data_IF_837272865376
#
_entry.id   IF_837272865376
#
_cell.length_a   1.000
_cell.length_b   1.000
_cell.length_c   1.000
_cell.angle_alpha   90.00
_cell.angle_beta   90.00
_cell.angle_gamma   90.00
#
_symmetry.space_group_name_H-M   'P 1'
#
loop_
_entity.id
_entity.type
_entity.pdbx_description
1 polymer ?
#
# COMPACT_ATOMS: atom_id res chain seq x y z
N UNK A 1 17.58 17.80 4.91
CA UNK A 1 18.59 18.49 5.31
C UNK A 1 19.99 18.41 4.73
N UNK A 2 20.78 17.41 4.45
CA UNK A 2 22.04 17.29 3.68
C UNK A 2 21.79 18.11 1.95
N UNK A 3 20.50 17.93 1.86
CA UNK A 3 20.53 18.89 0.18
C UNK A 3 21.01 20.11 0.43
N UNK A 4 20.17 20.89 1.55
CA UNK A 4 19.93 22.22 1.90
C UNK A 4 20.78 22.49 2.43
N UNK A 5 21.91 21.65 3.25
CA UNK A 5 23.11 22.54 3.77
C UNK A 5 24.65 22.58 2.14
N UNK A 6 24.17 22.00 1.66
CA UNK A 6 25.15 22.00 0.11
C UNK A 6 24.79 23.23 -0.73
N UNK A 7 23.90 23.76 0.02
CA UNK A 7 23.02 25.22 -0.90
C UNK A 7 21.79 24.64 -1.82
N UNK A 8 21.63 23.72 -1.83
CA UNK A 8 20.32 23.99 -2.58
C UNK A 8 19.07 24.11 -2.56
N UNK A 9 18.13 24.96 -3.14
CA UNK A 9 16.71 24.77 -3.30
C UNK A 9 16.13 24.17 -3.47
N UNK A 10 16.19 23.65 -4.94
CA UNK A 10 15.07 22.31 -5.43
C UNK A 10 15.86 21.31 -5.70
N UNK A 11 14.93 19.95 -5.94
CA UNK A 11 15.60 18.84 -6.41
C UNK A 11 14.27 18.50 -7.12
N UNK A 12 15.08 17.67 -8.37
CA UNK A 12 14.53 16.71 -8.96
C UNK A 12 14.02 15.08 -8.24
N UNK A 13 12.86 14.93 -8.21
CA UNK A 13 12.43 13.41 -8.04
C UNK A 13 12.01 12.68 -9.07
N UNK A 14 11.81 11.49 -9.24
CA UNK A 14 11.34 10.27 -9.96
C UNK A 14 10.26 9.85 -9.45
N UNK A 15 9.25 10.54 -8.31
CA UNK A 15 7.89 10.18 -8.14
C UNK A 15 7.05 9.91 -9.38
N UNK A 16 5.83 9.45 -9.38
CA UNK A 16 5.06 9.13 -10.78
C UNK A 16 5.39 8.27 -11.34
N UNK A 17 6.87 7.90 -11.99
CA UNK A 17 7.53 6.86 -12.62
C UNK A 17 7.38 5.58 -12.24
N UNK A 18 6.66 5.28 -11.23
CA UNK A 18 6.17 3.71 -11.17
C UNK A 18 4.40 3.73 -11.62
N UNK A 19 3.93 4.58 -10.81
CA UNK A 19 2.22 4.78 -11.05
C UNK A 19 2.11 5.29 -12.69
N UNK A 20 2.76 5.90 -13.74
CA UNK A 20 2.77 6.37 -14.72
C UNK A 20 3.00 5.17 -15.74
N UNK A 21 4.44 4.41 -15.56
CA UNK A 21 4.93 3.23 -16.05
C UNK A 21 4.84 2.32 -15.85
N UNK A 22 3.90 1.58 -15.01
CA UNK A 22 3.57 0.55 -14.54
C UNK A 22 4.73 -0.31 -14.00
N UNK A 23 5.65 0.47 -12.90
CA UNK A 23 6.86 0.37 -12.50
C UNK A 23 6.31 -0.51 -11.37
N UNK A 24 4.91 -0.77 -10.71
CA UNK A 24 4.78 -1.84 -9.38
C UNK A 24 3.65 -3.21 -9.75
N UNK A 25 4.19 -3.95 -8.85
CA UNK A 25 3.22 -5.41 -8.88
C UNK A 25 1.72 -5.62 -8.80
N UNK A 26 1.08 -4.32 -8.40
CA UNK A 26 0.23 -3.79 -8.76
C UNK A 26 -0.30 -4.19 -9.89
N UNK A 27 0.00 -3.37 -10.72
CA UNK A 27 -0.44 -3.47 -12.14
C UNK A 27 -0.41 -4.71 -12.96
N UNK A 28 -0.10 -5.95 -12.41
CA UNK A 28 -0.04 -7.04 -12.56
C UNK A 28 -0.99 -8.23 -12.10
N UNK A 29 -0.87 -7.80 -10.52
CA UNK A 29 -1.91 -8.70 -9.51
C UNK A 29 -2.85 -8.27 -9.49
N UNK A 30 -3.48 -6.73 -9.16
CA UNK A 30 -4.94 -6.52 -9.36
C UNK A 30 -5.71 -6.93 -10.56
N UNK A 31 -5.20 -6.95 -11.73
CA UNK A 31 -6.31 -7.33 -12.80
C UNK A 31 -6.56 -8.98 -12.81
N UNK A 32 -5.46 -9.42 -11.92
CA UNK A 32 -5.64 -10.83 -11.97
C UNK A 32 -6.28 -11.31 -10.72
N UNK A 33 -6.37 -10.70 -9.64
CA UNK A 33 -6.92 -10.64 -8.83
C UNK A 33 -8.58 -10.49 -8.63
N UNK A 34 -8.94 -9.54 -9.83
CA UNK A 34 -10.41 -9.14 -10.03
C UNK A 34 -11.06 -10.43 -11.20
N UNK A 35 -10.18 -11.04 -12.23
CA UNK A 35 -10.57 -11.96 -12.67
C UNK A 35 -10.55 -12.91 -11.67
N UNK A 36 -9.92 -13.80 -10.64
CA UNK A 36 -9.91 -14.48 -9.69
C UNK A 36 -11.25 -14.02 -8.58
N UNK A 37 -11.62 -13.19 -8.45
CA UNK A 37 -12.54 -12.59 -7.45
C UNK A 37 -14.23 -13.01 -8.37
N UNK A 38 -14.44 -12.88 -9.15
CA UNK A 38 -15.21 -13.17 -10.18
C UNK A 38 -15.41 -14.65 -9.72
N UNK A 39 -14.44 -15.41 -10.37
CA UNK A 39 -14.77 -16.58 -9.96
C UNK A 39 -15.35 -16.97 -8.44
N UNK A 40 -14.17 -16.55 -7.30
CA UNK A 40 -14.81 -16.45 -6.11
C UNK A 40 -15.82 -16.00 -5.96
N UNK A 41 -16.57 -15.35 -6.24
CA UNK A 41 -18.00 -14.74 -6.19
C UNK A 41 -19.16 -14.94 -6.55
N UNK A 42 -18.81 -15.76 -7.44
CA UNK A 42 -19.43 -17.35 -8.13
C UNK A 42 -20.28 -18.64 -7.39
N UNK A 43 -19.02 -18.95 -6.28
CA UNK A 43 -19.15 -19.80 -5.54
C UNK A 43 -19.94 -19.61 -4.71
N UNK A 44 -20.60 -20.81 -4.01
CA UNK A 44 -21.54 -20.69 -2.48
C UNK A 44 -20.39 -20.38 -1.21
N UNK A 45 -21.01 -19.85 -0.72
CA UNK A 45 -20.25 -18.94 0.90
C UNK A 45 -19.55 -20.41 1.63
N UNK A 46 -20.37 -22.20 1.64
CA UNK A 46 -19.70 -22.61 1.88
C UNK A 46 -18.55 -23.99 1.42
N UNK A 47 -18.52 -23.39 0.13
CA UNK A 47 -17.65 -23.76 -0.99
C UNK A 47 -16.15 -22.96 -0.09
N UNK A 48 -16.40 -21.47 -0.35
CA UNK A 48 -15.19 -20.70 -0.09
C UNK A 48 -14.79 -20.67 1.28
N UNK A 49 -15.92 -21.12 2.02
CA UNK A 49 -15.51 -21.47 3.28
C UNK A 49 -14.23 -22.98 3.76
N UNK A 50 -14.21 -23.76 2.69
CA UNK A 50 -13.76 -24.94 2.53
C UNK A 50 -12.45 -24.61 1.75
N UNK A 51 -12.35 -24.28 1.10
CA UNK A 51 -11.36 -23.32 0.11
C UNK A 51 -10.36 -22.63 1.24
N UNK A 52 -10.84 -21.81 2.18
CA UNK A 52 -10.23 -21.29 2.43
C UNK A 52 -9.32 -21.55 4.09
N UNK A 53 -10.41 -22.59 4.16
CA UNK A 53 -9.61 -23.47 5.06
C UNK A 53 -8.23 -24.21 4.60
N UNK A 54 -8.70 -24.85 3.37
CA UNK A 54 -7.56 -25.61 3.28
C UNK A 54 -6.41 -24.33 2.73
N UNK A 55 -6.47 -23.44 2.27
CA UNK A 55 -5.33 -22.41 1.76
C UNK A 55 -4.90 -22.13 3.29
N UNK A 56 -5.70 -21.92 4.38
CA UNK A 56 -4.87 -22.13 5.54
C UNK A 56 -4.17 -22.99 6.60
N UNK A 57 -4.55 -23.93 5.84
CA UNK A 57 -3.82 -25.19 6.50
C UNK A 57 -2.04 -25.71 5.58
N UNK A 58 -2.31 -25.40 3.90
CA UNK A 58 -1.22 -25.09 3.17
C UNK A 58 -0.38 -23.98 3.52
N UNK A 59 -0.60 -23.06 3.89
CA UNK A 59 -0.07 -21.57 4.07
C UNK A 59 0.72 -21.14 5.74
N UNK A 60 1.69 -20.90 5.37
CA UNK A 60 2.45 -20.87 7.31
C UNK A 60 1.61 -19.34 7.44
N UNK A 61 1.28 -18.90 8.42
CA UNK A 61 0.78 -17.99 8.95
C UNK A 61 1.67 -16.57 8.77
N UNK A 62 0.95 -15.55 7.56
CA UNK A 62 1.70 -14.08 7.37
C UNK A 62 0.38 -13.33 6.72
N UNK A 63 1.05 -12.28 6.35
CA UNK A 63 -0.14 -11.04 5.91
C UNK A 63 -0.64 -11.21 4.33
N UNK A 64 0.04 -12.40 3.85
CA UNK A 64 -0.27 -12.73 2.48
C UNK A 64 -1.20 -13.95 2.50
N UNK A 65 -1.17 -14.93 3.44
CA UNK A 65 -2.35 -15.82 3.56
C UNK A 65 -3.28 -15.03 4.39
N UNK A 66 -2.82 -13.94 5.16
CA UNK A 66 -4.35 -13.75 5.35
C UNK A 66 -5.25 -12.87 4.72
N UNK A 67 -4.28 -11.95 3.45
CA UNK A 67 -4.95 -11.17 2.82
C UNK A 67 -5.69 -12.17 1.61
N UNK A 68 -4.98 -13.46 1.27
CA UNK A 68 -5.64 -14.60 0.45
C UNK A 68 -6.82 -15.01 1.15
N UNK A 69 -7.01 -14.97 2.31
CA UNK A 69 -8.08 -16.15 2.94
C UNK A 69 -9.46 -14.77 3.08
N UNK A 70 -9.18 -13.55 3.48
CA UNK A 70 -9.68 -12.45 3.49
C UNK A 70 -10.06 -12.48 1.90
N UNK A 71 -9.83 -12.51 0.74
CA UNK A 71 -10.00 -12.37 -0.76
C UNK A 71 -10.85 -13.60 -1.10
N UNK A 72 -10.74 -15.08 -0.34
CA UNK A 72 -11.66 -16.04 -0.95
C UNK A 72 -12.69 -16.41 0.53
N UNK A 73 -12.88 -15.48 1.60
CA UNK A 73 -13.94 -15.57 1.97
C UNK A 73 -15.44 -14.75 1.59
N UNK A 74 -14.51 -13.48 1.52
CA UNK A 74 -15.28 -12.09 1.13
C UNK A 74 -16.08 -11.98 -0.14
N UNK A 75 -16.96 -11.28 -0.03
CA UNK A 75 -17.77 -11.08 -1.47
C UNK A 75 -17.05 -9.84 -1.76
N UNK A 76 -16.62 -9.65 -3.02
CA UNK A 76 -15.83 -8.03 -3.27
C UNK A 76 -15.76 -8.04 -4.34
N UNK A 77 -15.83 -6.10 -4.98
CA UNK A 77 -15.95 -5.57 -6.03
C UNK A 77 -14.42 -4.95 -6.44
N UNK A 78 -14.27 -4.46 -7.30
CA UNK A 78 -12.97 -3.68 -7.37
C UNK A 78 -12.35 -3.43 -6.57
N UNK A 79 -13.08 -1.99 -5.62
CA UNK A 79 -12.23 -1.12 -4.28
C UNK A 79 -11.23 -2.17 -3.30
N UNK A 80 -12.48 -3.12 -3.14
CA UNK A 80 -12.13 -4.14 -1.85
C UNK A 80 -10.63 -5.09 -2.64
N UNK A 81 -10.21 -5.34 -4.02
CA UNK A 81 -9.29 -5.91 -4.46
C UNK A 81 -8.21 -5.21 -4.22
N UNK A 82 -8.58 -3.60 -4.47
CA UNK A 82 -7.29 -2.69 -4.71
C UNK A 82 -6.95 -2.32 -3.31
N UNK A 83 -7.97 -1.89 -2.39
CA UNK A 83 -7.55 -1.98 -0.74
C UNK A 83 -6.83 -3.22 -0.36
N UNK A 84 -7.10 -4.94 -0.72
CA UNK A 84 -6.53 -5.77 -0.59
C UNK A 84 -4.89 -5.93 -0.65
N UNK A 85 -5.27 -4.99 -1.75
CA UNK A 85 -3.32 -5.00 -1.96
C UNK A 85 -2.76 -3.89 -1.53
N UNK A 86 -3.29 -2.68 -1.03
CA UNK A 86 -2.54 -1.99 -0.62
C UNK A 86 -2.45 -1.36 0.76
N UNK A 87 -3.75 -2.37 1.70
CA UNK A 87 -3.94 -1.76 3.12
C UNK A 87 -2.73 -2.88 3.83
N UNK A 88 -2.95 -2.16 5.43
CA UNK A 88 -1.64 -3.32 5.72
C UNK A 88 -2.73 -4.33 6.85
N UNK A 89 -3.58 -3.72 7.43
CA UNK A 89 -4.83 -4.81 7.75
C UNK A 89 -5.99 -4.49 6.63
N UNK A 90 -6.46 -5.98 6.91
CA UNK A 90 -7.60 -6.61 6.36
C UNK A 90 -8.83 -6.06 7.25
N UNK A 91 -9.95 -6.23 6.51
CA UNK A 91 -11.01 -5.32 7.50
C UNK A 91 -11.48 -6.21 8.53
N UNK A 92 -11.19 -7.39 8.82
CA UNK A 92 -11.22 -8.42 9.97
C UNK A 92 -10.42 -8.06 11.10
N UNK A 93 -8.64 -7.73 10.85
CA UNK A 93 -8.09 -6.98 11.42
C UNK A 93 -8.40 -6.06 12.15
N UNK A 94 -8.44 -5.14 11.81
CA UNK A 94 -9.52 -3.98 12.09
C UNK A 94 -10.50 -3.96 13.16
N UNK A 95 -11.65 -5.24 12.59
CA UNK A 95 -12.45 -4.80 13.46
C UNK A 95 -12.25 -5.58 14.99
N UNK A 96 -11.00 -6.71 14.98
CA UNK A 96 -10.18 -6.82 16.58
C UNK A 96 -9.11 -5.71 16.78
N UNK A 97 -9.09 -5.05 16.28
CA UNK A 97 -8.03 -4.32 16.29
C UNK A 97 -8.73 -2.58 17.47
N UNK A 98 -9.95 -1.98 16.93
CA UNK A 98 -11.12 -1.01 17.12
C UNK A 98 -12.22 -1.28 17.99
N UNK A 99 -11.88 -0.51 19.00
CA UNK A 99 -12.84 -0.76 20.10
C UNK A 99 -14.59 -0.58 19.81
N UNK A 100 -14.77 0.05 18.72
CA UNK A 100 -16.16 0.24 17.93
C UNK A 100 -16.09 0.12 16.42
N UNK A 101 -16.40 -1.24 16.50
CA UNK A 101 -16.43 -1.93 15.21
C UNK A 101 -17.77 -1.36 14.20
N UNK A 102 -18.55 -0.48 14.76
CA UNK A 102 -19.98 0.13 13.87
C UNK A 102 -19.30 1.52 13.28
N UNK A 103 -18.13 1.95 14.04
CA UNK A 103 -17.42 3.50 13.52
C UNK A 103 -16.75 3.12 12.45
N UNK A 104 -15.81 2.16 12.75
CA UNK A 104 -15.17 2.10 11.74
C UNK A 104 -15.39 1.01 10.45
N UNK A 105 -16.80 0.05 10.38
CA UNK A 105 -17.43 -0.30 9.20
C UNK A 105 -17.88 0.97 8.16
N UNK A 106 -18.52 1.49 9.16
CA UNK A 106 -19.03 3.43 8.35
C UNK A 106 -17.89 3.59 7.79
N UNK A 107 -16.83 3.97 8.38
CA UNK A 107 -15.78 4.36 7.50
C UNK A 107 -14.94 3.52 6.45
N UNK A 108 -14.90 2.28 6.32
CA UNK A 108 -14.18 1.12 5.62
C UNK A 108 -15.31 1.47 4.28
N UNK A 109 -17.16 1.17 4.61
CA UNK A 109 -17.69 1.33 3.68
C UNK A 109 -17.83 2.48 2.87
N UNK A 110 -17.94 3.92 3.55
CA UNK A 110 -17.48 5.02 3.00
C UNK A 110 -16.52 4.90 1.81
N UNK A 111 -15.34 4.78 2.45
CA UNK A 111 -14.32 5.16 1.29
C UNK A 111 -14.58 3.61 -0.10
N UNK A 112 -14.62 2.60 0.48
CA UNK A 112 -15.31 1.30 -0.19
C UNK A 112 -15.60 1.86 -1.40
N UNK A 113 -17.38 2.25 -1.18
CA UNK A 113 -18.04 3.28 -2.12
C UNK A 113 -17.71 4.31 -2.98
N UNK A 114 -16.72 4.96 -2.52
CA UNK A 114 -16.72 6.12 -2.81
C UNK A 114 -15.05 5.74 -4.34
N UNK A 115 -14.11 4.92 -3.99
CA UNK A 115 -13.41 3.79 -4.62
C UNK A 115 -14.15 3.33 -5.74
N UNK A 116 -15.15 2.42 -5.47
CA UNK A 116 -16.10 1.74 -6.43
C UNK A 116 -16.58 3.00 -7.57
N UNK A 117 -17.10 3.92 -7.22
CA UNK A 117 -17.62 4.86 -8.02
C UNK A 117 -16.88 5.38 -9.20
N UNK A 118 -15.56 5.49 -8.37
CA UNK A 118 -14.38 5.92 -9.16
C UNK A 118 -13.89 5.25 -10.13
N UNK A 119 -14.16 3.62 -9.91
CA UNK A 119 -13.89 2.31 -10.65
C UNK A 119 -15.05 2.56 -11.70
N UNK A 120 -16.48 2.43 -11.45
CA UNK A 120 -17.17 2.54 -11.94
C UNK A 120 -17.29 3.68 -13.30
N UNK A 121 -16.94 5.19 -12.89
CA UNK A 121 -17.01 6.03 -13.74
C UNK A 121 -16.05 5.96 -14.40
N UNK A 122 -14.90 5.06 -14.62
CA UNK A 122 -13.55 5.22 -15.23
C UNK A 122 -13.78 3.47 -16.35
N UNK A 123 -14.99 3.05 -16.16
CA UNK A 123 -14.69 1.64 -16.27
C UNK A 123 -14.74 1.51 -17.59
N UNK A 124 -14.20 2.59 -18.87
CA UNK A 124 -13.78 2.35 -20.21
C UNK A 124 -12.10 2.44 -20.59
N UNK A 125 -11.51 2.87 -19.19
CA UNK A 125 -9.88 2.66 -18.95
C UNK A 125 -9.97 1.04 -19.05
N UNK A 126 -8.33 0.66 -19.72
CA UNK A 126 -8.33 -0.93 -19.51
C UNK A 126 -7.49 -0.87 -18.18
N UNK A 127 -7.72 -2.48 -17.77
CA UNK A 127 -7.38 -2.64 -16.37
C UNK A 127 -5.95 -2.48 -15.74
N UNK A 128 -5.09 -2.17 -16.59
CA UNK A 128 -3.73 -1.20 -16.58
C UNK A 128 -3.55 0.37 -15.77
N UNK A 129 -4.82 0.80 -16.92
CA UNK A 129 -4.38 2.13 -17.14
C UNK A 129 -5.42 2.50 -15.76
N UNK A 130 -6.47 1.40 -15.71
CA UNK A 130 -7.14 1.88 -14.08
C UNK A 130 -6.51 1.64 -12.64
N UNK A 131 -5.25 0.81 -12.75
CA UNK A 131 -4.66 0.40 -11.62
C UNK A 131 -4.04 1.83 -11.55
N UNK A 132 -3.30 2.21 -12.65
CA UNK A 132 -2.65 3.55 -13.04
C UNK A 132 -3.55 4.69 -12.31
N UNK A 133 -4.31 4.61 -12.25
CA UNK A 133 -5.61 6.35 -12.00
C UNK A 133 -5.71 5.77 -10.55
N UNK A 134 -5.64 4.82 -9.88
CA UNK A 134 -6.12 4.17 -8.50
C UNK A 134 -4.69 4.77 -8.25
N UNK A 135 -3.66 4.35 -8.73
CA UNK A 135 -2.49 4.33 -7.44
C UNK A 135 -2.03 5.76 -7.73
N UNK A 136 -2.36 6.78 -8.62
CA UNK A 136 -1.95 8.38 -8.61
C UNK A 136 -3.04 9.05 -8.08
N UNK A 137 -4.15 8.60 -7.84
CA UNK A 137 -5.58 9.31 -7.21
C UNK A 137 -5.53 8.90 -5.43
N UNK A 138 -4.68 7.42 -5.25
CA UNK A 138 -4.78 7.28 -3.87
C UNK A 138 -3.78 7.30 -3.31
N UNK A 139 -2.63 6.31 -3.76
CA UNK A 139 -1.14 6.18 -3.39
C UNK A 139 -0.04 7.62 -2.73
N UNK A 140 -0.50 7.90 -4.74
CA UNK A 140 0.93 8.81 -4.71
C UNK A 140 0.06 10.27 -4.10
N UNK A 141 -1.11 10.83 -4.64
CA UNK A 141 -0.98 11.90 -4.11
C UNK A 141 -1.84 12.03 -2.02
N UNK A 142 -1.93 10.68 -1.55
CA UNK A 142 -2.22 10.86 -0.40
C UNK A 142 -1.19 10.66 0.41
N UNK A 143 -0.78 9.76 0.14
CA UNK A 143 0.76 9.51 0.90
C UNK A 143 2.22 9.79 0.41
N UNK A 144 2.61 9.68 -1.15
CA UNK A 144 3.74 9.66 -1.53
C UNK A 144 4.06 11.24 -2.10
N UNK A 145 3.41 12.44 -2.38
CA UNK A 145 3.26 13.54 -2.70
C UNK A 145 3.56 14.25 -1.49
N UNK A 146 2.54 13.96 -0.08
CA UNK A 146 2.33 14.50 0.81
C UNK A 146 3.52 14.55 1.77
N UNK A 147 3.95 13.15 2.10
CA UNK A 147 5.22 13.14 2.97
C UNK A 147 6.44 13.30 2.06
N UNK A 148 6.56 13.65 0.50
CA UNK A 148 7.68 14.08 0.15
C UNK A 148 7.40 15.93 0.24
N UNK A 149 6.14 16.35 0.25
CA UNK A 149 6.41 17.85 0.30
C UNK A 149 6.71 18.06 2.10
N UNK A 150 5.57 17.40 2.34
CA UNK A 150 6.14 17.85 4.15
C UNK A 150 7.55 17.52 5.04
N UNK A 151 8.06 16.80 4.11
CA UNK A 151 9.59 16.31 4.85
C UNK A 151 10.70 17.12 4.32
N UNK A 152 10.27 17.69 2.73
CA UNK A 152 11.24 18.57 1.87
C UNK A 152 11.45 20.07 2.43
N UNK A 153 9.68 20.38 2.85
CA UNK A 153 9.61 21.89 3.25
C UNK A 153 10.01 22.34 4.63
N UNK A 154 9.86 20.82 5.27
CA UNK A 154 10.32 20.75 6.62
C UNK A 154 11.89 21.86 6.92
N UNK A 155 12.53 21.41 5.80
CA UNK A 155 13.82 21.48 5.67
C UNK A 155 14.52 22.94 4.64
N UNK A 156 13.07 23.54 3.90
CA UNK A 156 12.76 24.40 3.29
C UNK A 156 13.33 24.30 1.94
N UNK A 157 13.27 22.60 1.11
CA UNK A 157 13.78 22.25 0.11
C UNK A 157 12.43 22.12 -0.79
N UNK A 158 12.46 22.76 -1.27
CA UNK A 158 11.22 22.28 -3.24
C UNK A 158 11.69 21.14 -3.66
N UNK A 159 10.52 20.35 -3.61
CA UNK A 159 11.09 19.14 -4.53
C UNK A 159 10.05 19.03 -5.71
N UNK A 160 10.64 18.82 -7.13
CA UNK A 160 9.91 19.06 -8.43
C UNK A 160 9.56 17.58 -8.76
N UNK A 161 8.40 17.05 -9.49
CA UNK A 161 8.02 15.93 -10.11
C UNK A 161 7.53 16.20 -11.29
N UNK A 162 8.60 16.32 -12.70
CA UNK A 162 8.26 16.08 -13.35
C UNK A 162 7.59 15.03 -14.05
N UNK A 163 7.77 13.76 -13.45
CA UNK A 163 6.85 12.67 -14.64
C UNK A 163 5.36 12.78 -14.02
N UNK A 164 5.25 14.06 -13.03
CA UNK A 164 3.82 13.67 -12.94
C UNK A 164 2.98 14.86 -13.48
N UNK A 165 3.81 15.81 -14.56
CA UNK A 165 3.43 16.33 -15.73
C UNK A 165 2.17 16.30 -16.45
N UNK A 166 0.76 17.29 -15.94
CA UNK A 166 -0.53 17.22 -16.85
C UNK A 166 -0.19 16.13 -17.84
N UNK A 167 0.24 17.18 -18.74
CA UNK A 167 0.47 16.63 -20.60
C UNK A 167 1.25 15.37 -20.35
N UNK A 168 2.28 14.84 -19.67
CA UNK A 168 2.89 13.08 -19.71
C UNK A 168 1.91 12.57 -19.16
N UNK A 169 1.03 12.81 -18.20
CA UNK A 169 0.07 11.72 -17.91
C UNK A 169 -1.05 11.64 -18.83
N UNK A 170 -1.34 12.56 -19.39
CA UNK A 170 -3.02 12.85 -20.65
C UNK A 170 -1.86 12.41 -21.49
N UNK A 171 -0.98 12.38 -22.12
CA UNK A 171 0.00 11.34 -23.32
C UNK A 171 -0.02 9.95 -22.58
N UNK A 172 -0.02 9.37 -21.34
CA UNK A 172 0.02 8.09 -21.18
C UNK A 172 -1.05 7.30 -20.97
N UNK A 173 -2.15 7.64 -20.51
CA UNK A 173 -3.32 7.34 -21.17
C UNK A 173 -3.95 7.48 -22.20
N UNK A 174 -3.71 7.85 -23.15
CA UNK A 174 -3.69 8.04 -24.94
C UNK A 174 -2.93 6.64 -25.28
N UNK A 175 -2.28 6.30 -24.73
CA UNK A 175 -1.04 5.42 -24.69
C UNK A 175 -2.01 3.61 -24.86
N UNK A 176 -1.95 3.17 -25.84
CA UNK A 176 -2.44 1.93 -25.71
C UNK A 176 -1.55 0.61 -24.46
N UNK A 177 -2.30 0.26 -23.64
CA UNK A 177 -2.04 -0.31 -21.97
C UNK A 177 -1.05 -1.26 -22.55
N UNK A 178 -1.00 -2.24 -23.53
CA UNK A 178 -0.20 -3.83 -23.79
C UNK A 178 0.62 -2.72 -24.30
N UNK A 179 1.17 -1.58 -24.67
CA UNK A 179 3.05 -1.26 -24.93
C UNK A 179 3.80 -0.81 -23.09
N UNK A 180 2.90 -0.38 -22.59
CA UNK A 180 2.95 -0.40 -21.29
C UNK A 180 3.54 -1.03 -20.25
N UNK A 181 3.18 -2.25 -20.39
CA UNK A 181 4.10 -3.49 -19.58
C UNK A 181 4.43 -4.92 -20.60
N UNK A 182 5.59 -5.06 -20.57
CA UNK A 182 6.53 -6.13 -20.86
C UNK A 182 7.05 -6.92 -19.94
N UNK A 183 6.43 -8.51 -20.03
CA UNK A 183 6.88 -9.60 -18.77
C UNK A 183 8.72 -9.39 -19.08
N UNK A 184 8.76 -9.58 -17.69
CA UNK A 184 10.36 -9.29 -17.80
C UNK A 184 11.27 -7.68 -17.66
N UNK A 185 10.38 -6.96 -18.36
CA UNK A 185 11.35 -5.73 -18.91
C UNK A 185 10.63 -4.72 -17.90
N UNK A 186 11.01 -3.71 -17.09
CA UNK A 186 10.59 -2.97 -15.86
C UNK A 186 10.12 -1.52 -16.99
N UNK A 187 9.36 -0.95 -16.92
CA UNK A 187 8.56 0.42 -17.12
C UNK A 187 8.94 0.75 -18.98
N UNK A 188 8.99 -0.04 -19.97
CA UNK A 188 9.73 -0.49 -21.15
C UNK A 188 9.40 0.86 -21.74
N UNK A 189 8.21 1.40 -21.64
CA UNK A 189 8.24 3.13 -22.45
C UNK A 189 9.08 4.27 -21.90
N UNK A 190 9.48 3.86 -20.72
CA UNK A 190 10.52 4.91 -19.84
C UNK A 190 11.90 4.48 -20.35
N UNK A 191 11.99 3.57 -20.16
CA UNK A 191 13.87 2.81 -20.62
C UNK A 191 13.92 3.12 -22.07
N UNK A 192 13.07 2.69 -22.84
CA UNK A 192 12.91 2.85 -24.56
C UNK A 192 13.04 4.33 -24.93
N UNK A 193 12.31 5.44 -24.26
CA UNK A 193 12.39 7.05 -24.42
C UNK A 193 13.82 7.70 -24.17
N UNK A 194 14.86 6.87 -23.50
CA UNK A 194 15.70 7.38 -22.99
C UNK A 194 17.23 8.01 -24.73
N UNK A 195 17.78 8.70 -25.11
CA UNK A 195 18.30 9.07 -26.05
C UNK A 195 19.21 7.99 -25.52
N UNK A 196 19.94 8.11 -24.75
CA UNK A 196 21.12 7.15 -24.45
C UNK A 196 20.34 6.02 -23.52
N UNK A 197 20.63 4.82 -24.00
CA UNK A 197 20.01 2.99 -23.23
C UNK A 197 20.95 3.32 -21.82
N UNK A 198 20.30 3.01 -21.12
CA UNK A 198 20.51 2.33 -19.62
C UNK A 198 21.49 1.04 -19.92
N UNK A 199 22.56 0.69 -19.03
CA UNK A 199 23.39 -0.57 -18.73
C UNK A 199 22.36 -1.47 -18.50
N UNK A 200 22.56 -2.66 -18.92
CA UNK A 200 21.17 -3.46 -18.85
C UNK A 200 21.52 -4.14 -17.39
N UNK A 201 22.30 -4.11 -16.60
CA UNK A 201 22.23 -4.41 -15.21
C UNK A 201 21.61 -3.14 -14.45
N UNK A 202 20.88 -2.13 -14.90
CA UNK A 202 20.40 -1.16 -14.29
C UNK A 202 18.90 -1.28 -14.46
N UNK A 203 18.56 -1.93 -15.74
CA UNK A 203 17.17 -1.86 -16.44
C UNK A 203 16.46 -3.12 -15.58
N UNK A 204 17.40 -4.48 -15.94
CA UNK A 204 16.84 -5.74 -15.13
C UNK A 204 17.48 -5.75 -13.81
N UNK A 205 17.82 -4.84 -13.39
CA UNK A 205 17.58 -4.81 -11.43
C UNK A 205 16.48 -5.37 -11.15
N UNK A 206 16.17 -6.38 -9.65
CA UNK A 206 15.24 -6.31 -8.93
C UNK A 206 14.74 -4.93 -8.41
N UNK A 207 13.63 -4.72 -8.60
CA UNK A 207 13.19 -3.57 -8.03
C UNK A 207 13.46 -3.64 -6.62
N UNK A 208 13.82 -2.88 -5.94
CA UNK A 208 13.79 -2.76 -4.33
C UNK A 208 13.14 -1.27 -4.06
N UNK A 209 12.44 -1.48 -3.10
CA UNK A 209 11.91 -0.06 -2.53
C UNK A 209 13.01 0.87 -1.60
N UNK A 210 12.47 1.86 -0.85
CA UNK A 210 13.22 2.18 -0.35
C UNK A 210 12.94 1.78 1.34
N UNK A 211 13.51 1.14 1.27
CA UNK A 211 13.62 0.58 3.13
C UNK A 211 14.50 0.25 3.71
N UNK A 212 14.22 0.90 4.82
CA UNK A 212 15.41 1.03 6.21
C UNK A 212 15.50 -0.17 6.91
N UNK A 213 15.95 -0.48 7.36
CA UNK A 213 16.33 -1.99 8.27
C UNK A 213 15.43 -2.23 9.57
N UNK A 214 13.83 -1.62 9.44
CA UNK A 214 12.83 -1.87 10.15
C UNK A 214 12.90 -2.56 11.43
N UNK A 215 12.76 -3.50 9.98
CA UNK A 215 12.59 -5.43 11.13
C UNK A 215 13.30 -5.78 12.23
N UNK A 216 14.98 -5.33 11.53
CA UNK A 216 16.05 -5.23 12.72
C UNK A 216 16.42 -4.36 13.57
N UNK A 217 15.76 -3.49 13.56
CA UNK A 217 15.81 -2.07 14.43
C UNK A 217 14.77 -2.66 15.57
N UNK A 218 13.54 -2.99 15.20
CA UNK A 218 12.32 -3.13 16.42
C UNK A 218 12.46 -4.43 16.64
N UNK A 219 13.11 -5.19 16.17
CA UNK A 219 13.72 -6.64 17.01
C UNK A 219 14.78 -6.34 18.24
N UNK A 220 15.60 -5.31 17.91
CA UNK A 220 16.76 -4.83 18.46
C UNK A 220 16.92 -3.91 18.99
N UNK A 221 17.57 -2.94 18.81
CA UNK A 221 17.84 -1.37 19.22
C UNK A 221 16.41 -0.12 19.72
N UNK A 222 15.77 -0.67 18.83
CA UNK A 222 14.22 0.05 19.24
C UNK A 222 13.20 -0.48 20.03
N UNK A 223 13.39 -1.96 19.91
CA UNK A 223 12.38 -3.01 20.91
C UNK A 223 12.12 -2.20 22.10
N UNK A 224 12.66 -2.23 23.61
CA UNK A 224 12.77 -1.30 24.04
C UNK A 224 11.55 -0.32 24.38
N UNK A 225 11.71 0.36 23.53
CA UNK A 225 11.15 1.46 23.18
C UNK A 225 9.90 1.09 22.64
N UNK A 226 9.58 0.75 21.69
CA UNK A 226 8.27 0.41 20.81
C UNK A 226 7.41 -0.74 21.67
N UNK A 227 8.12 -1.22 22.70
CA UNK A 227 6.97 -2.09 24.06
C UNK A 227 6.61 -1.23 24.12
N UNK A 228 7.54 0.12 25.04
CA UNK A 228 7.10 0.90 26.47
C UNK A 228 5.82 1.33 25.88
N UNK A 229 5.95 2.10 24.31
CA UNK A 229 4.74 2.66 23.86
C UNK A 229 3.45 1.54 23.67
N UNK A 230 3.78 0.68 22.72
CA UNK A 230 2.85 -0.04 22.09
C UNK A 230 2.23 -0.54 23.58
N UNK A 231 2.68 -1.65 24.32
CA UNK A 231 2.05 -2.06 25.63
C UNK A 231 1.66 -1.26 26.82
N UNK A 232 2.08 0.18 27.00
CA UNK A 232 1.50 0.83 27.73
C UNK A 232 -0.35 1.55 27.42
N UNK A 233 -0.97 1.70 28.29
CA UNK A 233 -2.25 1.79 28.21
C UNK A 233 -2.18 3.45 28.64
N UNK A 234 -3.02 4.06 27.52
CA UNK A 234 -3.03 5.53 27.25
C UNK A 234 -4.78 5.94 26.63
N UNK A 235 -5.07 6.62 27.57
CA UNK A 235 -6.76 6.76 28.09
C UNK A 235 -7.06 7.19 27.16
N UNK A 236 -6.81 8.04 26.44
CA UNK A 236 -6.80 9.02 24.80
C UNK A 236 -7.31 7.65 23.93
N UNK A 237 -6.40 6.62 24.06
CA UNK A 237 -6.78 5.87 23.05
C UNK A 237 -7.46 4.18 23.09
N UNK A 238 -7.42 4.40 24.15
CA UNK A 238 -8.39 3.17 25.37
C UNK A 238 -9.63 2.84 24.51
N UNK A 239 -10.53 3.98 24.10
CA UNK A 239 -11.77 4.29 23.56
C UNK A 239 -12.06 3.98 21.87
N UNK A 240 -10.87 4.21 21.30
CA UNK A 240 -10.86 3.63 19.68
C UNK A 240 -9.89 2.47 19.53
N UNK A 241 -8.84 2.04 20.31
CA UNK A 241 -8.04 1.37 19.91
C UNK A 241 -7.63 -0.13 20.95
N UNK A 242 -8.35 -1.01 20.87
CA UNK A 242 -7.81 -2.70 22.33
C UNK A 242 -6.61 -2.37 22.64
N UNK A 243 -6.51 -2.63 23.12
CA UNK A 243 -5.36 -2.87 23.91
C UNK A 243 -4.60 -4.42 23.22
N UNK A 244 -5.71 -5.99 23.68
CA UNK A 244 -5.31 -7.00 23.20
C UNK A 244 -5.24 -7.05 22.29
N UNK A 245 -5.74 -6.16 20.84
CA UNK A 245 -5.60 -6.11 19.60
C UNK A 245 -4.11 -5.78 19.16
N UNK A 246 -3.71 -4.32 19.99
CA UNK A 246 -2.30 -4.23 19.80
C UNK A 246 -0.96 -4.97 20.26
N UNK A 247 -1.51 -5.75 21.22
CA UNK A 247 -0.28 -6.54 22.20
C UNK A 247 -0.26 -7.83 21.08
N UNK A 248 -1.44 -8.48 20.41
CA UNK A 248 -1.65 -9.51 19.73
C UNK A 248 -0.79 -9.05 18.45
N UNK A 249 -0.43 -7.96 18.04
CA UNK A 249 -0.22 -7.58 16.36
C UNK A 249 1.71 -7.46 16.72
N UNK A 250 1.67 -6.92 17.71
CA UNK A 250 3.04 -6.91 18.77
C UNK A 250 3.94 -8.35 18.41
N UNK A 251 3.06 -9.31 19.38
CA UNK A 251 3.43 -10.36 19.31
C UNK A 251 3.60 -11.63 18.15
N UNK A 252 2.19 -11.36 17.19
CA UNK A 252 2.45 -11.20 16.03
C UNK A 252 3.48 -11.30 15.21
N UNK A 253 4.13 -9.91 15.02
CA UNK A 253 5.73 -9.32 14.32
C UNK A 253 6.93 -10.47 15.37
N UNK A 254 6.85 -10.35 16.58
CA UNK A 254 7.96 -10.76 17.02
C UNK A 254 7.90 -12.82 16.56
N UNK A 255 6.50 -13.35 16.77
CA UNK A 255 6.95 -14.35 16.03
C UNK A 255 7.04 -14.94 14.59
N UNK A 256 7.04 -13.51 14.00
CA UNK A 256 7.43 -13.36 12.15
C UNK A 256 6.36 -13.89 11.58
N UNK A 257 5.16 -13.74 12.05
CA UNK A 257 3.38 -14.11 11.15
C UNK A 257 3.00 -12.67 10.82
N UNK A 258 3.63 -11.79 11.21
CA UNK A 258 2.94 -10.45 10.09
C UNK A 258 4.54 -9.65 10.27
N UNK A 259 4.38 -8.67 9.16
CA UNK A 259 5.30 -7.85 8.72
C UNK A 259 5.82 -6.20 10.05
N UNK A 260 7.08 -5.94 9.74
CA UNK A 260 7.11 -4.86 10.70
C UNK A 260 6.70 -3.50 10.63
N UNK A 261 5.93 -3.24 9.32
CA UNK A 261 4.81 -2.25 9.08
C UNK A 261 3.44 -2.00 9.69
N UNK A 262 2.82 -3.44 10.20
CA UNK A 262 2.23 -3.47 11.19
C UNK A 262 2.19 -2.74 12.44
N UNK A 263 3.20 -2.87 13.49
CA UNK A 263 3.06 -2.77 14.51
C UNK A 263 3.99 -1.42 14.43
N UNK A 264 4.58 -0.66 13.66
CA UNK A 264 5.05 0.65 13.23
C UNK A 264 4.01 1.74 13.38
N UNK A 265 3.28 0.78 12.02
CA UNK A 265 1.96 1.67 12.00
C UNK A 265 0.82 2.37 13.30
N UNK A 266 0.89 1.22 14.04
CA UNK A 266 0.03 1.21 15.42
C UNK A 266 1.13 2.17 16.80
N UNK A 267 2.42 1.72 16.44
CA UNK A 267 3.31 2.77 17.29
C UNK A 267 3.74 4.24 16.85
N UNK A 268 3.64 4.75 15.26
CA UNK A 268 3.51 5.76 14.89
C UNK A 268 2.04 6.79 15.32
N UNK A 269 0.69 5.71 15.38
CA UNK A 269 -0.54 6.46 15.90
C UNK A 269 -0.56 6.62 17.62
N UNK A 270 0.35 6.06 17.84
CA UNK A 270 -0.06 6.24 19.53
C UNK A 270 0.58 7.56 20.00
N UNK A 271 1.85 7.43 19.17
CA UNK A 271 3.01 8.75 19.85
C UNK A 271 2.45 10.13 19.09
N UNK A 272 1.90 9.57 17.95
CA UNK A 272 0.92 11.25 17.29
C UNK A 272 -0.37 11.56 18.42
N UNK A 273 -1.21 10.84 18.78
CA UNK A 273 -2.04 10.84 19.71
C UNK A 273 -1.47 11.51 20.53
N UNK A 274 -0.35 10.84 21.47
CA UNK A 274 0.04 11.34 22.63
C UNK A 274 0.57 12.39 22.46
N UNK A 275 1.21 12.84 21.53
CA UNK A 275 1.33 14.63 21.36
C UNK A 275 1.10 15.38 20.74
N UNK A 276 -0.34 14.92 20.09
CA UNK A 276 -1.23 15.92 19.41
C UNK A 276 -2.66 15.86 19.93
N UNK A 277 -3.11 15.32 21.04
CA UNK A 277 -4.47 15.38 22.01
C UNK A 277 -4.08 15.20 23.47
#
# INVERSE_FOLDING_TARGET
QAAKNMGLKVALSGLGGDELFAGYNSFSLIPRLNKIKIILNSLPSGLRKQLSNLASSLMPPSDKSTKLNHLIKGQYNGAHVYYLFRSLFCEQELGSLFSDPLILKKEITKNLNRTQELIDSHSRLSPVDLVSYLEMTHYMATTLLRDTDMMSMAHGLEIRVPLLDHKLVELMFSIPSDIKIKKGYPKPLLVNSLTKKLPDFIVQRKKMGFTLPFEAWMRGEMRPEIESVLLSRSEKLSDFISQDGVQKIWSNFLDKRCSWSRPWSLYVLKKWIDKNL
#
